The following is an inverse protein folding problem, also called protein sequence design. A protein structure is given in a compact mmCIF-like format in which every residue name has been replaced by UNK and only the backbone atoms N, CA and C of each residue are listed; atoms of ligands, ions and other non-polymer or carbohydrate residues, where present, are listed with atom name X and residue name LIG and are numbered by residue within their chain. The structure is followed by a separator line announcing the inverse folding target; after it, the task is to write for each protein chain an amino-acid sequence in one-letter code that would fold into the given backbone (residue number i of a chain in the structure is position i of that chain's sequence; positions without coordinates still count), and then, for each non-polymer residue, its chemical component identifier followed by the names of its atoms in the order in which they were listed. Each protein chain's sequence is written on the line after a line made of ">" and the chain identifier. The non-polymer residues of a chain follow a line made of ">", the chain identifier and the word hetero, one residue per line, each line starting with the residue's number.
data_IF_831287916308
#
_entry.id   IF_831287916308
#
_cell.length_a   1.000
_cell.length_b   1.000
_cell.length_c   1.000
_cell.angle_alpha   90.00
_cell.angle_beta   90.00
_cell.angle_gamma   90.00
#
_symmetry.space_group_name_H-M   'P 1'
#
loop_
_entity.id
_entity.type
_entity.pdbx_description
1 polymer ?
#
# COMPACT_ATOMS: atom_id res chain seq x y z
N UNK A 1 4.82 -14.20 -25.20
CA UNK A 1 3.59 -13.46 -25.57
C UNK A 1 2.68 -13.43 -24.30
N UNK A 2 2.40 -12.34 -23.67
CA UNK A 2 1.38 -12.09 -22.07
C UNK A 2 0.27 -12.08 -22.52
N UNK A 3 -0.76 -12.29 -21.75
CA UNK A 3 -2.15 -11.88 -22.02
C UNK A 3 -2.30 -11.43 -20.43
N UNK A 4 -2.90 -10.05 -20.41
CA UNK A 4 -3.63 -9.33 -19.33
C UNK A 4 -4.84 -9.71 -19.01
N UNK A 5 -5.59 -10.27 -18.67
CA UNK A 5 -6.69 -10.68 -18.02
C UNK A 5 -7.38 -9.40 -16.95
N UNK A 6 -8.04 -8.20 -17.43
CA UNK A 6 -8.19 -6.96 -16.82
C UNK A 6 -9.91 -7.24 -16.32
N UNK A 7 -10.08 -7.61 -14.90
CA UNK A 7 -11.73 -7.47 -14.14
C UNK A 7 -12.09 -6.24 -14.20
N UNK A 8 -11.02 -6.07 -13.40
CA UNK A 8 -11.50 -4.31 -13.12
C UNK A 8 -10.75 -3.21 -13.80
N UNK A 9 -11.59 -2.31 -14.82
CA UNK A 9 -10.98 -1.92 -15.31
C UNK A 9 -10.53 -0.35 -14.90
N UNK A 10 -9.68 0.05 -14.93
CA UNK A 10 -8.88 1.49 -14.40
C UNK A 10 -9.71 2.42 -14.32
N UNK A 11 -9.93 3.25 -13.91
CA UNK A 11 -10.87 4.43 -13.59
C UNK A 11 -9.86 5.77 -14.26
N UNK A 12 -8.34 5.47 -14.03
CA UNK A 12 -7.57 6.69 -14.65
C UNK A 12 -7.10 6.27 -15.87
N UNK A 13 -7.64 5.42 -16.64
CA UNK A 13 -7.23 3.86 -17.94
C UNK A 13 -5.36 3.88 -17.45
N UNK A 14 -5.00 3.99 -16.53
CA UNK A 14 -3.61 3.28 -16.28
C UNK A 14 -3.30 1.51 -15.63
N UNK A 15 -2.68 1.13 -16.46
CA UNK A 15 -3.57 -0.67 -15.96
C UNK A 15 -1.51 -1.01 -15.70
N UNK A 16 -1.20 -1.00 -14.45
CA UNK A 16 0.21 -1.59 -13.58
C UNK A 16 0.42 -2.63 -13.51
N UNK A 17 1.56 -3.10 -14.69
CA UNK A 17 1.72 -4.47 -14.65
C UNK A 17 3.27 -4.85 -13.52
N UNK A 18 3.50 -5.00 -12.67
CA UNK A 18 4.73 -4.81 -11.60
C UNK A 18 6.04 -6.75 -12.13
N UNK A 19 6.31 -6.02 -13.25
CA UNK A 19 7.09 -7.09 -13.92
C UNK A 19 7.56 -6.00 -14.90
N UNK A 20 9.30 -6.13 -15.32
CA UNK A 20 10.17 -5.69 -16.47
C UNK A 20 10.10 -6.10 -17.50
N UNK A 21 9.79 -6.45 -19.01
CA UNK A 21 10.27 -6.55 -19.82
C UNK A 21 10.25 -5.82 -21.03
N UNK A 22 10.61 -5.92 -21.94
CA UNK A 22 11.17 -5.24 -23.84
C UNK A 22 9.57 -5.56 -24.11
N UNK A 23 8.80 -4.89 -24.44
CA UNK A 23 7.05 -4.89 -25.47
C UNK A 23 7.67 -4.36 -26.56
N UNK A 24 7.31 -5.29 -27.92
CA UNK A 24 7.84 -4.77 -29.17
C UNK A 24 6.26 -5.06 -30.03
N UNK A 25 5.22 -5.31 -29.14
CA UNK A 25 4.16 -5.34 -29.89
C UNK A 25 3.14 -5.12 -28.78
N UNK A 26 1.80 -4.37 -28.80
CA UNK A 26 0.65 -4.25 -27.84
C UNK A 26 -0.43 -4.55 -28.44
N UNK A 27 -1.71 -4.89 -28.10
CA UNK A 27 -2.90 -4.25 -28.26
C UNK A 27 -4.26 -4.94 -27.38
N UNK A 28 -5.01 -4.04 -27.70
CA UNK A 28 -6.29 -4.60 -26.67
C UNK A 28 -7.09 -5.31 -27.70
N UNK A 29 -7.49 -6.55 -26.96
CA UNK A 29 -8.43 -7.63 -28.20
C UNK A 29 -9.94 -7.20 -28.14
N UNK A 30 -10.43 -7.31 -29.49
CA UNK A 30 -11.93 -6.95 -29.75
C UNK A 30 -11.81 -5.41 -30.24
N UNK A 31 -10.86 -4.83 -29.99
CA UNK A 31 -10.73 -2.77 -30.40
C UNK A 31 -9.47 -3.04 -31.28
N UNK A 32 -9.54 -1.52 -31.77
CA UNK A 32 -8.44 -1.35 -32.55
C UNK A 32 -8.15 0.56 -32.21
N UNK A 33 -8.41 0.29 -30.82
CA UNK A 33 -8.05 1.38 -30.43
C UNK A 33 -6.47 1.49 -29.50
N UNK A 34 -6.19 2.40 -29.58
CA UNK A 34 -4.59 1.89 -29.51
C UNK A 34 -3.85 2.00 -27.99
N UNK A 35 -2.97 1.58 -27.40
CA UNK A 35 -2.73 1.16 -25.97
C UNK A 35 -1.01 1.57 -26.08
N UNK A 36 -0.64 2.86 -25.65
CA UNK A 36 0.54 2.54 -24.92
C UNK A 36 0.74 2.16 -23.90
N UNK A 37 2.52 1.72 -23.85
CA UNK A 37 3.16 1.13 -23.01
C UNK A 37 4.59 1.87 -22.95
N UNK A 38 4.76 2.06 -21.13
CA UNK A 38 6.43 2.77 -20.90
C UNK A 38 6.66 2.43 -19.60
N UNK A 39 7.81 1.62 -19.61
CA UNK A 39 8.77 0.92 -18.80
C UNK A 39 9.02 2.30 -17.59
N UNK A 40 8.83 1.60 -16.23
CA UNK A 40 9.08 2.45 -15.10
C UNK A 40 9.51 1.42 -14.29
N UNK A 41 10.14 2.57 -13.35
CA UNK A 41 10.95 1.83 -12.14
C UNK A 41 9.55 0.83 -10.93
N UNK A 42 8.64 1.48 -11.35
CA UNK A 42 7.32 0.63 -10.90
C UNK A 42 7.32 -1.02 -11.80
N UNK A 43 7.64 -0.90 -12.99
CA UNK A 43 7.13 -2.24 -13.91
C UNK A 43 6.80 -1.37 -15.16
N UNK A 44 5.78 -2.09 -16.25
CA UNK A 44 5.23 -1.63 -17.41
C UNK A 44 3.78 -0.76 -16.60
N UNK A 45 3.59 0.18 -17.32
CA UNK A 45 2.71 1.08 -17.51
C UNK A 45 2.01 1.02 -18.59
N UNK A 46 1.00 0.55 -18.69
CA UNK A 46 0.15 0.94 -19.83
C UNK A 46 -0.94 1.71 -19.98
N UNK A 47 -1.38 2.72 -21.20
CA UNK A 47 -2.62 3.73 -21.41
C UNK A 47 -3.28 2.78 -21.85
N UNK A 48 -4.84 2.60 -21.17
CA UNK A 48 -5.25 1.60 -21.55
C UNK A 48 -6.68 2.61 -22.65
N UNK A 49 -7.79 2.50 -23.38
CA UNK A 49 -8.70 3.44 -24.18
C UNK A 49 -9.84 3.36 -22.81
N UNK A 50 -10.33 4.75 -22.52
CA UNK A 50 -11.35 5.14 -22.11
C UNK A 50 -12.91 4.02 -21.52
N UNK A 51 -12.45 3.01 -22.65
CA UNK A 51 -13.44 2.22 -21.95
C UNK A 51 -13.06 0.68 -22.11
N UNK A 52 -13.30 -0.60 -21.54
CA UNK A 52 -13.28 -1.71 -21.81
C UNK A 52 -14.26 -2.45 -23.05
N UNK A 53 -13.54 -3.36 -23.36
CA UNK A 53 -14.23 -4.37 -24.82
C UNK A 53 -14.87 -4.98 -24.04
N UNK A 54 -15.51 -5.60 -22.79
CA UNK A 54 -15.85 -6.63 -22.30
C UNK A 54 -15.87 -6.21 -20.75
N UNK A 55 -17.46 -5.96 -20.33
CA UNK A 55 -17.42 -5.76 -18.91
C UNK A 55 -16.92 -7.13 -18.07
N UNK A 56 -16.92 -7.93 -18.40
CA UNK A 56 -16.49 -9.09 -17.13
C UNK A 56 -15.01 -9.26 -17.06
N UNK A 57 -14.10 -9.26 -18.47
CA UNK A 57 -12.93 -9.38 -18.67
C UNK A 57 -12.46 -8.45 -20.17
N UNK A 58 -12.13 -7.91 -19.77
CA UNK A 58 -11.11 -7.43 -21.03
C UNK A 58 -9.55 -7.78 -21.23
N UNK A 59 -9.21 -8.19 -22.55
CA UNK A 59 -7.88 -8.78 -22.75
C UNK A 59 -6.91 -8.09 -23.32
N UNK A 60 -5.56 -7.72 -22.70
CA UNK A 60 -4.68 -6.69 -23.03
C UNK A 60 -3.59 -8.08 -23.63
N UNK A 61 -3.24 -8.08 -25.03
CA UNK A 61 -1.47 -9.06 -25.32
C UNK A 61 -0.51 -8.01 -25.99
N UNK A 62 0.26 -8.59 -25.27
CA UNK A 62 1.79 -8.00 -25.33
C UNK A 62 2.83 -8.91 -26.22
N UNK A 63 3.17 -8.93 -27.00
CA UNK A 63 4.23 -9.08 -27.53
C UNK A 63 5.20 -8.80 -26.63
N UNK A 64 6.16 -9.75 -26.17
CA UNK A 64 7.64 -9.52 -25.64
C UNK A 64 9.03 -10.43 -26.28
N UNK A 65 9.76 -9.68 -26.12
CA UNK A 65 11.05 -10.19 -26.24
C UNK A 65 11.89 -9.94 -25.26
N UNK A 66 12.66 -11.03 -25.28
CA UNK A 66 13.43 -11.40 -23.99
C UNK A 66 12.50 -12.12 -22.65
N UNK A 67 13.18 -11.80 -21.76
CA UNK A 67 12.44 -11.91 -20.42
C UNK A 67 11.67 -11.45 -19.85
N UNK A 68 10.59 -12.15 -19.17
CA UNK A 68 9.64 -11.39 -17.88
C UNK A 68 10.22 -11.51 -16.58
N UNK A 69 10.41 -10.57 -16.40
CA UNK A 69 11.17 -10.53 -14.86
C UNK A 69 10.11 -9.92 -13.52
N UNK A 70 9.03 -10.61 -13.01
CA UNK A 70 8.31 -9.87 -12.20
C UNK A 70 8.67 -9.25 -11.02
N UNK A 71 8.49 -7.76 -10.43
CA UNK A 71 8.84 -7.60 -9.58
C UNK A 71 7.87 -7.66 -8.38
N UNK A 72 8.81 -8.00 -7.22
CA UNK A 72 8.37 -7.98 -6.19
C UNK A 72 6.62 -6.87 -5.79
N UNK A 73 5.98 -7.41 -4.84
CA UNK A 73 4.85 -6.85 -4.57
C UNK A 73 5.48 -5.71 -3.94
N UNK A 74 4.47 -4.27 -4.30
CA UNK A 74 4.63 -3.23 -3.86
C UNK A 74 3.10 -2.21 -4.06
N UNK A 75 2.98 -1.55 -3.17
CA UNK A 75 1.23 -0.65 -3.07
C UNK A 75 2.15 0.19 -4.01
N UNK A 76 0.92 0.47 -5.24
CA UNK A 76 0.91 1.79 -6.09
C UNK A 76 0.24 2.47 -5.26
N UNK A 77 -0.23 3.69 -5.90
CA UNK A 77 -1.06 5.04 -5.42
C UNK A 77 -2.14 4.81 -6.10
N UNK A 78 -3.55 5.23 -5.65
CA UNK A 78 -4.89 4.97 -5.76
C UNK A 78 -4.93 6.31 -6.97
N UNK A 79 -6.23 6.49 -7.54
CA UNK A 79 -6.50 7.57 -8.53
C UNK A 79 -6.38 8.85 -8.20
N UNK A 80 -6.44 9.01 -6.85
CA UNK A 80 -6.15 10.24 -6.09
C UNK A 80 -4.82 10.43 -5.87
N UNK A 81 -3.80 9.61 -5.69
CA UNK A 81 -2.86 10.07 -5.52
C UNK A 81 -2.42 9.46 -4.33
N UNK A 82 -2.96 8.67 -3.36
CA UNK A 82 -2.93 8.35 -1.79
C UNK A 82 -2.46 6.74 -1.81
N UNK A 83 -1.57 6.51 -1.22
CA UNK A 83 -1.26 4.93 -0.78
C UNK A 83 -2.54 4.75 0.55
N UNK A 84 -2.79 3.62 0.11
CA UNK A 84 -3.53 2.82 1.24
C UNK A 84 -3.19 1.61 1.77
N UNK A 85 -2.37 1.60 2.87
CA UNK A 85 -1.62 0.42 3.46
C UNK A 85 -2.05 0.08 4.46
N UNK A 86 -2.49 -1.64 4.12
CA UNK A 86 -3.41 -2.37 4.72
C UNK A 86 -2.35 -3.30 5.62
N UNK A 87 -3.51 -3.84 6.96
CA UNK A 87 -2.20 -5.04 7.28
C UNK A 87 -2.44 -6.20 6.42
N UNK A 88 -2.61 -6.77 5.47
CA UNK A 88 -2.59 -7.47 4.76
C UNK A 88 -0.94 -7.12 3.28
N UNK A 89 -1.26 -5.56 3.44
CA UNK A 89 0.10 -5.57 2.53
C UNK A 89 1.39 -5.37 3.25
N UNK A 90 1.13 -5.48 4.96
CA UNK A 90 2.61 -5.30 5.19
C UNK A 90 3.46 -6.31 5.49
N UNK A 91 4.73 -6.17 5.84
CA UNK A 91 5.45 -7.39 6.36
C UNK A 91 5.65 -7.42 7.23
N UNK A 92 5.51 -8.00 8.15
CA UNK A 92 5.23 -8.11 10.04
C UNK A 92 7.31 -8.53 10.43
N UNK A 93 7.91 -8.02 10.86
CA UNK A 93 8.83 -8.41 11.66
C UNK A 93 8.89 -8.19 13.48
N UNK A 94 9.55 -9.25 13.63
CA UNK A 94 9.85 -9.45 15.13
C UNK A 94 8.56 -10.83 15.38
N UNK A 95 8.65 -10.57 16.81
CA UNK A 95 7.55 -11.67 17.54
C UNK A 95 6.46 -11.27 18.31
N UNK A 96 5.17 -12.05 17.62
CA UNK A 96 4.09 -11.96 18.35
C UNK A 96 3.26 -10.64 17.69
N UNK A 97 3.89 -9.73 17.31
CA UNK A 97 2.62 -9.00 15.80
C UNK A 97 2.33 -9.68 14.73
N UNK A 98 1.02 -9.25 14.70
CA UNK A 98 0.28 -10.56 13.50
C UNK A 98 -0.98 -9.67 13.43
N UNK A 99 -1.69 -9.89 12.14
CA UNK A 99 -3.02 -9.72 11.63
C UNK A 99 -3.68 -10.44 12.49
N UNK A 100 -4.72 -9.47 12.86
CA UNK A 100 -6.03 -10.00 13.52
C UNK A 100 -7.16 -9.41 12.79
N UNK A 101 -8.02 -10.85 13.34
CA UNK A 101 -9.69 -10.89 12.50
C UNK A 101 -10.06 -10.25 13.44
N UNK A 102 -11.33 -9.56 13.25
CA UNK A 102 -11.94 -8.52 14.47
C UNK A 102 -13.32 -8.67 13.65
N UNK A 103 -14.38 -8.86 14.23
CA UNK A 103 -15.79 -9.04 13.91
C UNK A 103 -16.51 -10.24 13.95
N UNK A 104 -17.88 -10.47 13.37
CA UNK A 104 -18.48 -10.83 13.67
C UNK A 104 -18.61 -11.52 11.60
N UNK A 105 -19.24 -12.88 11.38
CA UNK A 105 -19.18 -13.00 9.54
C UNK A 105 -20.38 -12.02 9.16
N UNK A 106 -19.51 -10.91 8.63
CA UNK A 106 -20.52 -10.12 7.64
C UNK A 106 -19.72 -9.09 7.60
N UNK A 107 -19.24 -8.92 9.08
CA UNK A 107 -18.91 -7.21 9.52
C UNK A 107 -16.95 -7.58 10.08
N UNK A 108 -16.41 -7.98 8.91
CA UNK A 108 -15.09 -8.74 9.11
C UNK A 108 -14.07 -7.34 8.89
N UNK A 109 -13.42 -7.11 10.22
CA UNK A 109 -12.22 -6.21 9.63
C UNK A 109 -11.10 -6.56 10.19
N UNK A 110 -9.67 -6.14 9.86
CA UNK A 110 -8.42 -6.69 10.18
C UNK A 110 -7.79 -5.17 10.96
N UNK A 111 -6.81 -5.53 11.46
CA UNK A 111 -5.69 -4.75 11.92
C UNK A 111 -4.87 -5.57 12.31
N UNK A 112 -3.52 -4.86 12.50
CA UNK A 112 -2.34 -5.33 13.09
C UNK A 112 -2.50 -4.94 14.89
N UNK A 113 -2.43 -6.04 15.19
CA UNK A 113 -2.63 -6.01 16.68
C UNK A 113 -1.37 -7.01 17.32
N UNK A 114 -1.69 -6.92 18.70
CA UNK A 114 -0.51 -7.96 19.83
C UNK A 114 0.75 -7.62 19.57
N UNK A 115 1.21 -6.07 19.65
CA UNK A 115 2.37 -5.75 19.13
C UNK A 115 2.47 -5.43 20.61
N UNK A 116 3.56 -6.59 20.81
CA UNK A 116 3.96 -6.87 22.45
C UNK A 116 5.22 -6.44 23.09
N UNK A 117 5.69 -6.68 21.84
CA UNK A 117 7.44 -6.41 21.36
C UNK A 117 7.76 -4.88 21.13
N UNK A 118 8.83 -3.67 21.65
CA UNK A 118 8.97 -2.77 21.20
C UNK A 118 10.02 -2.44 19.68
N UNK A 119 10.51 -3.87 19.69
CA UNK A 119 11.33 -4.25 18.80
C UNK A 119 10.99 -4.68 17.26
N UNK A 120 9.33 -5.18 17.30
CA UNK A 120 8.44 -5.40 16.45
C UNK A 120 8.48 -4.38 15.62
N UNK A 121 7.79 -4.64 14.08
CA UNK A 121 7.80 -3.22 13.00
C UNK A 121 7.01 -3.98 12.12
N UNK A 122 6.14 -3.27 11.83
CA UNK A 122 5.55 -3.63 10.09
C UNK A 122 6.29 -2.35 8.91
N UNK A 123 6.61 -2.90 7.93
CA UNK A 123 6.69 -1.75 6.61
C UNK A 123 5.53 -2.52 5.75
N UNK A 124 5.73 -1.77 4.47
CA UNK A 124 5.36 -1.54 3.31
C UNK A 124 5.97 -1.36 2.05
N UNK A 125 6.37 -2.08 1.54
CA UNK A 125 6.34 -1.73 -0.15
C UNK A 125 5.68 -0.86 -0.65
N UNK A 126 5.86 0.30 -1.16
CA UNK A 126 5.55 0.99 -1.81
C UNK A 126 6.34 1.58 -3.41
N UNK A 127 5.34 1.87 -4.55
CA UNK A 127 5.99 2.56 -5.11
C UNK A 127 5.42 3.81 -5.94
N UNK A 128 6.68 4.97 -5.80
CA UNK A 128 5.87 6.24 -5.68
C UNK A 128 5.99 7.11 -7.65
N UNK A 129 4.88 7.44 -8.18
CA UNK A 129 5.29 7.64 -9.51
C UNK A 129 5.95 8.97 -9.30
N UNK A 130 5.34 10.19 -8.36
CA UNK A 130 6.39 11.39 -8.47
C UNK A 130 6.47 11.70 -6.69
N UNK A 131 8.38 12.17 -6.87
CA UNK A 131 8.54 12.53 -5.50
C UNK A 131 7.22 13.56 -4.76
N UNK A 132 7.09 13.78 -3.78
CA UNK A 132 6.46 14.88 -2.63
C UNK A 132 6.05 14.79 -1.48
N UNK A 133 5.26 15.66 -1.16
CA UNK A 133 5.31 15.25 0.06
C UNK A 133 3.83 15.10 0.74
N UNK A 134 3.51 14.18 1.74
CA UNK A 134 1.93 13.24 1.84
C UNK A 134 1.99 13.60 3.39
N UNK A 135 0.45 13.69 3.84
CA UNK A 135 -0.26 13.56 5.02
C UNK A 135 0.18 12.06 5.51
N UNK A 136 0.43 11.56 5.95
CA UNK A 136 0.32 10.22 6.90
C UNK A 136 -1.01 10.64 7.97
N UNK A 137 -1.48 9.44 7.48
CA UNK A 137 -3.01 9.40 8.20
C UNK A 137 -3.49 7.59 8.66
N UNK A 138 -3.61 7.90 10.15
CA UNK A 138 -3.40 6.11 10.70
C UNK A 138 -5.21 6.05 11.67
N UNK A 139 -5.96 4.93 11.31
CA UNK A 139 -6.98 4.66 11.76
C UNK A 139 -6.22 3.54 13.11
N UNK A 140 -6.16 4.15 14.21
CA UNK A 140 -5.27 3.63 15.26
C UNK A 140 -6.49 3.07 16.81
N UNK A 141 -6.51 2.10 17.56
CA UNK A 141 -6.74 1.51 18.53
C UNK A 141 -5.56 1.50 19.90
N UNK A 142 -5.91 1.89 21.12
CA UNK A 142 -4.86 1.51 22.33
C UNK A 142 -5.52 1.99 23.33
N UNK A 143 -5.87 0.85 24.23
CA UNK A 143 -6.24 0.91 25.62
C UNK A 143 -5.67 2.23 26.03
N UNK A 144 -6.56 2.83 27.25
CA UNK A 144 -6.11 4.25 27.79
C UNK A 144 -5.19 3.47 28.81
N UNK A 145 -4.75 2.25 29.70
CA UNK A 145 -3.42 1.97 30.60
C UNK A 145 -2.73 1.74 30.26
N UNK A 146 -2.70 1.66 28.04
CA UNK A 146 -1.59 1.07 27.91
C UNK A 146 -0.82 2.43 26.48
N UNK A 147 -1.10 3.54 26.87
CA UNK A 147 -1.31 4.80 25.97
C UNK A 147 0.72 5.23 26.49
N UNK A 148 0.57 5.65 25.33
CA UNK A 148 1.89 6.61 25.68
C UNK A 148 3.36 6.01 25.06
N UNK A 149 3.21 4.99 23.89
CA UNK A 149 4.20 4.39 23.23
C UNK A 149 4.68 5.35 21.91
N UNK A 150 5.71 5.69 22.10
CA UNK A 150 6.67 6.67 21.15
C UNK A 150 7.02 5.60 19.94
N UNK A 151 6.31 6.10 18.95
CA UNK A 151 6.37 5.25 17.46
C UNK A 151 7.25 6.31 16.63
N UNK A 152 7.72 5.70 15.09
CA UNK A 152 8.03 6.94 14.01
C UNK A 152 7.74 5.91 12.60
N UNK A 153 6.85 6.70 12.09
CA UNK A 153 6.92 6.01 10.51
C UNK A 153 7.84 7.08 9.93
N UNK A 154 8.62 6.01 9.02
CA UNK A 154 9.92 6.59 8.36
C UNK A 154 9.63 6.10 6.63
N UNK A 155 10.39 6.59 5.64
CA UNK A 155 10.63 6.23 4.34
C UNK A 155 12.11 6.89 4.18
N UNK A 156 12.77 5.66 3.96
CA UNK A 156 14.30 6.10 3.80
C UNK A 156 14.64 6.81 5.35
N UNK A 157 15.09 7.88 4.84
CA UNK A 157 16.14 9.04 6.00
C UNK A 157 14.71 10.32 6.34
N UNK A 158 13.06 10.11 5.40
CA UNK A 158 12.28 11.00 6.14
C UNK A 158 11.57 10.48 7.01
N UNK A 159 11.39 11.05 8.30
CA UNK A 159 10.71 10.10 9.51
C UNK A 159 9.63 11.02 9.87
N UNK A 160 8.39 10.43 10.66
CA UNK A 160 7.58 11.58 11.69
C UNK A 160 7.46 10.86 13.19
N UNK A 161 8.15 11.44 13.99
CA UNK A 161 7.87 10.73 15.23
C UNK A 161 6.27 10.69 15.49
N UNK A 162 5.92 10.48 16.25
CA UNK A 162 4.17 10.45 16.88
C UNK A 162 4.06 9.72 18.72
N UNK A 163 3.50 10.00 19.39
CA UNK A 163 2.89 9.32 20.75
C UNK A 163 1.55 8.99 20.18
N UNK A 164 1.60 7.58 20.84
CA UNK A 164 -0.12 6.51 21.02
C UNK A 164 -0.62 7.41 22.28
N UNK A 165 -2.05 8.06 21.88
CA UNK A 165 -2.87 8.60 22.82
C UNK A 165 -3.92 7.60 23.25
N UNK A 166 -4.47 6.98 23.96
CA UNK A 166 -5.32 6.42 24.54
C UNK A 166 -6.89 6.46 23.62
N UNK A 167 -7.68 5.25 23.27
CA UNK A 167 -8.85 5.40 22.51
C UNK A 167 -10.01 4.79 23.42
N UNK A 168 -9.72 4.90 24.69
CA UNK A 168 -10.67 3.71 25.05
C UNK A 168 -10.98 2.36 25.31
N UNK A 169 -9.75 1.64 24.39
CA UNK A 169 -9.94 0.06 24.02
C UNK A 169 -9.19 -0.15 22.73
N UNK A 170 -8.81 -1.55 22.60
CA UNK A 170 -8.30 -2.11 21.43
C UNK A 170 -9.25 -2.36 20.10
N UNK A 171 -10.50 -1.67 20.69
CA UNK A 171 -11.18 -2.24 19.16
C UNK A 171 -11.85 -0.50 18.84
N UNK A 172 -11.08 0.69 19.99
CA UNK A 172 -12.04 1.46 19.62
C UNK A 172 -11.34 2.46 18.93
N UNK A 173 -11.32 2.48 17.36
CA UNK A 173 -10.32 3.21 16.52
C UNK A 173 -10.82 4.38 16.35
N UNK A 174 -9.75 5.42 16.12
CA UNK A 174 -9.66 6.70 15.93
C UNK A 174 -9.08 6.68 14.67
N UNK A 175 -9.22 8.02 13.80
CA UNK A 175 -8.17 8.49 12.66
C UNK A 175 -7.87 10.05 13.84
N UNK A 176 -6.16 9.57 12.72
CA UNK A 176 -5.03 10.47 13.74
C UNK A 176 -4.14 11.01 12.54
N UNK A 177 -4.55 12.22 12.38
CA UNK A 177 -2.90 12.31 11.86
C UNK A 177 -1.62 12.27 11.74
N UNK A 178 -0.76 11.70 11.92
CA UNK A 178 0.55 11.51 12.68
C UNK A 178 1.50 12.60 12.16
N UNK A 179 1.69 13.42 10.92
CA UNK A 179 2.37 14.10 10.39
C UNK A 179 2.77 14.17 8.72
N UNK A 180 4.04 14.75 8.78
CA UNK A 180 4.19 14.57 6.79
C UNK A 180 5.29 14.13 6.62
N UNK A 181 5.53 13.09 5.49
CA UNK A 181 6.32 12.54 4.60
C UNK A 181 6.77 13.36 3.51
N UNK A 182 8.14 12.89 3.49
CA UNK A 182 8.85 13.33 2.17
C UNK A 182 9.27 12.42 1.28
N UNK A 183 8.34 11.67 0.16
CA UNK A 183 8.45 10.02 -0.66
C UNK A 183 9.13 10.57 -1.79
N UNK A 184 10.31 10.26 -1.66
CA UNK A 184 10.89 9.93 -3.34
C UNK A 184 10.57 9.08 -4.47
N UNK A 185 10.13 9.70 -5.24
CA UNK A 185 9.94 8.68 -6.68
C UNK A 185 10.86 7.08 -6.84
N UNK A 186 10.15 6.38 -7.47
CA UNK A 186 10.58 4.73 -7.26
C UNK A 186 10.45 4.21 -6.63
N UNK A 187 10.76 2.99 -6.26
CA UNK A 187 10.38 1.99 -5.06
C UNK A 187 11.13 2.58 -3.75
N UNK A 188 10.37 2.42 -2.92
CA UNK A 188 10.76 2.50 -1.28
C UNK A 188 9.74 1.67 -0.15
N UNK A 189 10.11 1.68 0.70
CA UNK A 189 9.31 1.13 2.15
C UNK A 189 9.14 2.06 3.17
N UNK A 190 7.68 2.21 3.43
CA UNK A 190 7.30 2.84 4.77
C UNK A 190 7.45 1.39 5.56
N UNK A 191 8.14 2.30 6.80
CA UNK A 191 8.12 1.53 8.25
C UNK A 191 7.58 2.07 9.37
N UNK A 192 6.94 1.58 9.88
CA UNK A 192 5.82 1.77 11.33
C UNK A 192 6.63 0.99 12.33
N UNK A 193 7.36 1.58 13.58
CA UNK A 193 8.05 0.88 14.51
C UNK A 193 8.64 1.93 15.79
N UNK A 194 7.93 0.83 16.93
CA UNK A 194 7.94 1.39 18.22
C UNK A 194 9.14 1.92 18.64
N UNK A 195 9.73 2.97 19.59
CA UNK A 195 10.29 3.23 19.93
C UNK A 195 10.49 3.36 21.66
N UNK A 196 9.42 3.35 21.94
CA UNK A 196 9.04 2.61 23.74
C UNK A 196 7.61 2.07 23.59
N UNK A 197 7.52 1.78 24.77
CA UNK A 197 6.30 1.24 24.93
C UNK A 197 6.53 0.86 26.34
N UNK A 198 5.31 1.51 27.26
CA UNK A 198 5.47 1.83 28.56
C UNK A 198 4.36 1.06 29.13
N UNK A 199 2.93 0.53 28.20
CA UNK A 199 2.23 -0.51 28.60
C UNK A 199 2.18 -1.93 27.64
N UNK A 200 0.92 -2.63 27.84
CA UNK A 200 0.94 -3.74 27.84
C UNK A 200 1.31 -4.04 26.26
N UNK A 201 0.63 -3.22 25.25
CA UNK A 201 0.67 -3.38 23.62
C UNK A 201 1.01 -1.62 23.29
N UNK A 202 1.89 -1.97 21.66
CA UNK A 202 1.92 -0.88 20.92
C UNK A 202 0.89 0.25 21.33
N UNK A 203 -0.04 -0.59 20.26
CA UNK A 203 -1.48 -0.27 19.48
C UNK A 203 -1.98 -1.19 18.79
N UNK A 204 -2.72 -1.04 18.30
CA UNK A 204 -3.64 -1.68 17.26
C UNK A 204 -3.78 -0.77 15.67
N UNK A 205 -3.59 -1.20 14.54
CA UNK A 205 -3.41 -0.50 13.60
C UNK A 205 -4.44 -1.19 12.40
N UNK A 206 -5.72 -0.44 12.13
CA UNK A 206 -6.96 -0.67 11.35
C UNK A 206 -6.14 -0.35 9.51
N UNK A 207 -5.56 0.60 9.38
CA UNK A 207 -5.20 1.21 8.32
C UNK A 207 -4.03 2.78 8.26
N UNK A 208 -3.54 2.85 7.16
CA UNK A 208 -2.34 3.94 7.46
C UNK A 208 -2.60 4.09 5.91
N UNK A 209 -2.63 5.53 5.83
CA UNK A 209 -2.91 6.05 4.27
C UNK A 209 -2.42 7.42 4.51
N UNK A 210 -1.45 7.30 3.07
CA UNK A 210 -0.02 8.64 2.52
C UNK A 210 -1.00 9.55 1.89
N UNK A 211 -1.66 10.40 2.39
CA UNK A 211 -2.35 11.88 0.92
C UNK A 211 -1.13 12.59 0.50
N UNK A 212 -1.45 12.79 -0.45
CA UNK A 212 -0.24 14.13 -1.50
C UNK A 212 -0.93 15.79 -0.68
N UNK A 213 -0.06 16.37 -0.72
CA UNK A 213 -0.06 17.53 -0.44
C UNK A 213 0.23 18.70 -1.08
#
# INVERSE_FOLDING_TARGET
>A
MLYLLVFDWPSDGALRVPAKATVDGIRLLGSSAPVAVAATDAGLLLELPGKPTDAACSVVALHLTGDLVPLPFAVGPAADGAFALTPHDATLHGPQLRIERVGAVGDVTYNLGYWLDPAAHASWPIVVERAGRYAAVAEIACKDESAGAECTLACGDAKVAFRVAGTGGWQRYRTIELGELTLPAGRSEIALRATSKPGEAVLNLRSLRLVPR
#
